data_IF_483708440041
#
_entry.id   IF_483708440041
#
_cell.length_a   1.000
_cell.length_b   1.000
_cell.length_c   1.000
_cell.angle_alpha   90.00
_cell.angle_beta   90.00
_cell.angle_gamma   90.00
#
_symmetry.space_group_name_H-M   'P 1'
#
loop_
_entity.id
_entity.type
_entity.pdbx_description
1 polymer ?
#
# COMPACT_ATOMS: atom_id res chain seq x y z
N UNK A 1 -13.77 1.11 5.44
CA UNK A 1 -13.14 0.10 4.01
C UNK A 1 -13.19 1.16 3.14
N UNK A 2 -12.34 0.41 2.14
CA UNK A 2 -11.98 1.37 0.82
C UNK A 2 -11.73 0.77 0.04
N UNK A 3 -11.31 0.70 -1.39
CA UNK A 3 -11.34 -0.01 -2.76
C UNK A 3 -10.49 0.44 -3.23
N UNK A 4 -9.82 -0.38 -3.63
CA UNK A 4 -8.12 -0.79 -5.12
C UNK A 4 -9.33 -0.87 -6.30
N UNK A 5 -8.96 -0.32 -7.01
CA UNK A 5 -9.73 0.03 -8.57
C UNK A 5 -8.44 0.00 -9.66
N UNK A 6 -8.79 -1.08 -10.54
CA UNK A 6 -7.67 -1.26 -11.16
C UNK A 6 -8.28 -1.18 -12.94
N UNK A 7 -7.97 -0.18 -13.65
CA UNK A 7 -8.39 -0.29 -15.04
C UNK A 7 -9.23 0.41 -15.56
N UNK A 8 -9.91 0.50 -16.51
CA UNK A 8 -10.85 1.18 -17.45
C UNK A 8 -12.24 0.21 -16.81
N UNK A 9 -12.11 -1.05 -16.40
CA UNK A 9 -13.17 -1.95 -16.34
C UNK A 9 -13.52 -2.16 -15.21
N UNK A 10 -13.34 -1.50 -13.94
CA UNK A 10 -13.70 -1.04 -12.53
C UNK A 10 -13.31 -2.64 -11.96
N UNK A 11 -12.55 -3.14 -12.16
CA UNK A 11 -11.96 -4.12 -10.90
C UNK A 11 -11.48 -3.73 -10.26
N UNK A 12 -12.38 -3.74 -9.17
CA UNK A 12 -12.19 -3.43 -7.80
C UNK A 12 -11.80 -4.48 -6.32
N UNK A 13 -11.39 -4.22 -5.55
CA UNK A 13 -11.42 -4.95 -4.18
C UNK A 13 -11.15 -4.10 -2.92
N UNK A 14 -12.06 -4.74 -1.87
CA UNK A 14 -12.68 -4.07 -0.72
C UNK A 14 -11.07 -4.28 -0.25
N UNK A 15 -10.40 -3.30 0.50
CA UNK A 15 -9.83 -3.17 1.13
C UNK A 15 -9.66 -1.96 2.53
N UNK A 16 -9.31 -2.04 3.70
CA UNK A 16 -9.90 -1.56 4.66
C UNK A 16 -8.72 0.03 4.40
N UNK A 17 -9.20 1.07 4.91
CA UNK A 17 -8.49 2.09 4.52
C UNK A 17 -7.16 2.07 4.93
N UNK A 18 -7.18 1.85 6.53
CA UNK A 18 -5.63 2.10 6.80
C UNK A 18 -4.22 1.02 5.50
N UNK A 19 -4.96 -0.14 5.66
CA UNK A 19 -3.57 -0.26 4.59
C UNK A 19 -4.15 -0.20 3.02
N UNK A 20 -4.92 0.67 2.54
CA UNK A 20 -4.90 1.02 1.48
C UNK A 20 -3.95 2.34 1.54
N UNK A 21 -4.21 2.91 2.75
CA UNK A 21 -3.05 4.07 2.36
C UNK A 21 -1.98 3.95 2.18
N UNK A 22 -1.94 2.62 2.76
CA UNK A 22 0.08 2.05 2.88
C UNK A 22 0.30 1.78 1.66
N UNK A 23 -0.58 0.69 1.12
CA UNK A 23 -0.72 0.24 -0.17
C UNK A 23 -0.44 1.56 -1.52
N UNK A 24 -1.02 2.83 -1.06
CA UNK A 24 -1.04 3.86 -2.15
C UNK A 24 0.54 4.62 -1.69
N UNK A 25 0.93 4.65 -1.10
CA UNK A 25 2.43 5.61 -0.97
C UNK A 25 3.24 4.07 -1.50
N UNK A 26 3.39 2.71 -1.31
CA UNK A 26 3.81 1.76 -2.12
C UNK A 26 4.39 1.66 -3.30
N UNK A 27 2.58 1.44 -3.80
CA UNK A 27 2.20 1.40 -5.38
C UNK A 27 3.02 3.05 -5.73
N UNK A 28 2.68 4.32 -5.60
CA UNK A 28 3.10 5.44 -5.88
C UNK A 28 4.48 5.77 -6.69
N UNK A 29 5.24 5.19 -5.17
CA UNK A 29 6.82 5.23 -5.15
C UNK A 29 7.38 3.90 -6.28
N UNK A 30 6.87 2.92 -7.03
CA UNK A 30 6.91 2.34 -8.03
C UNK A 30 6.47 3.09 -9.02
N UNK A 31 5.60 3.47 -9.37
CA UNK A 31 4.95 3.89 -10.12
C UNK A 31 5.66 4.95 -10.77
N UNK A 32 5.91 5.64 -10.19
CA UNK A 32 6.91 7.06 -10.39
C UNK A 32 8.22 7.21 -10.97
N UNK A 33 8.82 5.59 -10.71
CA UNK A 33 9.64 5.46 -11.13
C UNK A 33 9.68 4.50 -12.18
N UNK A 34 8.46 4.19 -13.07
CA UNK A 34 8.12 3.69 -14.11
C UNK A 34 8.71 2.26 -14.17
N UNK A 35 8.10 1.98 -12.80
CA UNK A 35 8.57 0.32 -12.14
C UNK A 35 7.26 -0.57 -12.17
N UNK A 36 6.99 -1.43 -13.25
CA UNK A 36 5.85 -1.98 -12.55
C UNK A 36 6.14 -3.09 -11.41
N UNK A 37 4.89 -3.73 -11.43
CA UNK A 37 4.97 -4.51 -10.12
C UNK A 37 3.59 -5.59 -9.53
N UNK A 38 3.71 -6.74 -9.65
CA UNK A 38 2.97 -7.71 -9.17
C UNK A 38 2.64 -7.96 -7.93
N UNK A 39 1.28 -7.32 -7.53
CA UNK A 39 0.22 -7.49 -6.47
C UNK A 39 -0.67 -8.51 -6.39
N UNK A 40 -0.29 -8.91 -5.21
CA UNK A 40 -1.31 -10.60 -4.64
C UNK A 40 -1.86 -10.29 -3.78
N UNK A 41 -2.84 -10.35 -3.32
CA UNK A 41 -4.21 -10.34 -2.85
C UNK A 41 -4.87 -11.03 -2.17
N UNK A 42 -5.43 -11.78 -1.20
CA UNK A 42 -6.53 -12.62 -1.15
C UNK A 42 -7.93 -11.62 -0.01
N UNK A 43 -8.87 -11.74 -0.94
CA UNK A 43 -9.90 -10.76 0.06
C UNK A 43 -10.23 -10.90 1.20
N UNK A 44 -10.53 -12.33 1.26
CA UNK A 44 -10.91 -12.80 2.53
C UNK A 44 -12.52 -13.16 1.99
N UNK A 45 -13.32 -12.55 0.92
CA UNK A 45 -14.67 -12.77 0.70
C UNK A 45 -15.11 -14.28 0.21
N UNK A 46 -13.93 -15.48 -0.33
CA UNK A 46 -14.29 -16.63 -0.60
C UNK A 46 -13.77 -16.46 -2.20
N UNK A 47 -13.64 -15.12 -3.10
CA UNK A 47 -13.01 -15.64 -4.38
C UNK A 47 -12.06 -15.73 -4.76
N UNK A 48 -11.31 -15.92 -3.35
CA UNK A 48 -10.17 -16.56 -3.82
C UNK A 48 -8.36 -15.69 -3.72
N UNK A 49 -7.56 -16.22 -4.07
CA UNK A 49 -6.55 -14.94 -4.42
C UNK A 49 -6.16 -14.55 -5.50
N UNK A 50 -5.95 -13.29 -5.49
CA UNK A 50 -5.99 -12.01 -7.18
C UNK A 50 -4.91 -11.92 -7.17
N UNK A 51 -4.21 -11.71 -8.24
CA UNK A 51 -2.70 -11.09 -8.73
C UNK A 51 -3.05 -9.71 -9.60
N UNK A 52 -2.29 -8.90 -9.59
CA UNK A 52 -2.14 -7.35 -10.78
C UNK A 52 -1.58 -7.35 -11.13
N UNK A 53 -1.28 -7.35 -12.51
CA UNK A 53 0.18 -6.69 -12.68
C UNK A 53 -0.24 -5.28 -13.28
N UNK A 54 0.65 -4.61 -12.05
CA UNK A 54 0.16 -2.47 -11.78
C UNK A 54 1.37 -2.10 -13.25
N UNK A 55 1.03 -1.78 -13.94
CA UNK A 55 1.50 -1.10 -14.36
C UNK A 55 1.54 0.65 -15.11
N UNK A 56 2.32 0.83 -15.35
CA UNK A 56 2.10 3.08 -14.96
C UNK A 56 1.14 3.06 -16.00
N UNK A 57 1.14 3.05 -17.21
CA UNK A 57 0.04 3.22 -18.30
C UNK A 57 -1.23 2.63 -17.83
N UNK A 58 -1.58 2.04 -16.73
CA UNK A 58 -3.15 1.45 -16.43
C UNK A 58 -3.58 1.97 -15.56
N UNK A 59 -4.81 2.77 -15.87
CA UNK A 59 -5.19 3.76 -15.04
C UNK A 59 -5.96 3.00 -13.46
N UNK A 60 -5.58 3.33 -12.26
CA UNK A 60 -5.53 3.42 -10.98
C UNK A 60 -6.58 3.90 -10.00
N UNK A 61 -7.18 4.05 -9.25
CA UNK A 61 -7.49 4.43 -8.28
C UNK A 61 -7.82 4.10 -6.40
N UNK A 62 -7.18 4.82 -6.01
CA UNK A 62 -7.63 4.09 -4.42
C UNK A 62 -8.66 5.06 -4.03
N UNK A 63 -9.89 4.28 -3.47
CA UNK A 63 -11.27 5.62 -2.55
C UNK A 63 -11.20 5.04 -1.61
N UNK A 64 -11.31 6.09 -0.65
CA UNK A 64 -11.09 5.96 0.79
C UNK A 64 -12.47 6.04 0.84
N UNK A 65 -12.98 5.28 2.19
CA UNK A 65 -14.37 5.55 2.47
C UNK A 65 -14.70 6.55 3.81
N UNK A 66 -13.30 6.49 4.28
CA UNK A 66 -13.39 7.48 5.84
C UNK A 66 -12.81 8.79 5.04
N UNK A 67 -13.45 10.00 5.70
CA UNK A 67 -12.38 11.25 5.62
C UNK A 67 -11.62 11.53 6.36
N UNK A 68 -10.91 10.91 7.01
CA UNK A 68 -10.19 10.70 8.06
C UNK A 68 -8.71 10.08 7.27
N UNK A 69 -7.74 11.33 7.03
CA UNK A 69 -6.52 10.30 6.53
C UNK A 69 -5.71 9.39 7.76
N UNK A 70 -5.69 8.22 7.48
CA UNK A 70 -4.99 7.29 8.23
C UNK A 70 -3.62 7.34 8.59
N UNK A 71 -2.80 7.09 9.57
CA UNK A 71 -1.25 7.33 10.41
C UNK A 71 -1.01 6.09 9.52
N UNK A 72 0.13 6.69 8.74
CA UNK A 72 1.16 5.89 8.55
C UNK A 72 2.24 5.45 9.54
N UNK A 73 2.32 3.72 8.99
CA UNK A 73 3.21 3.31 10.06
C UNK A 73 4.56 3.04 9.10
N UNK A 74 5.31 3.96 9.67
CA UNK A 74 6.91 3.99 8.83
C UNK A 74 7.49 2.62 8.29
N UNK A 75 7.53 1.58 9.84
CA UNK A 75 7.96 0.25 9.65
C UNK A 75 7.20 -0.45 8.18
N UNK A 76 5.51 -0.27 8.15
CA UNK A 76 5.21 -0.92 7.68
C UNK A 76 5.29 -0.62 5.76
N UNK A 77 5.59 0.28 5.67
CA UNK A 77 5.63 1.02 4.70
C UNK A 77 7.23 0.19 3.97
N UNK A 78 7.67 0.51 4.78
CA UNK A 78 9.16 0.03 4.94
C UNK A 78 9.19 -1.68 4.09
N UNK A 79 8.32 -2.05 5.27
CA UNK A 79 8.32 -3.75 5.09
C UNK A 79 7.99 -3.85 3.34
N UNK A 80 6.36 -3.28 3.05
CA UNK A 80 5.63 -3.68 1.81
C UNK A 80 6.36 -2.84 0.75
N UNK A 81 7.42 -1.97 0.91
CA UNK A 81 8.69 -1.40 -0.21
C UNK A 81 9.10 -3.13 -0.60
N UNK A 82 9.68 -3.44 0.43
CA UNK A 82 10.69 -4.80 0.07
C UNK A 82 10.16 -5.87 -0.29
N UNK A 83 8.79 -6.08 -0.14
CA UNK A 83 8.10 -7.38 -0.66
C UNK A 83 7.76 -6.54 -2.11
N UNK A 84 7.45 -5.59 -2.31
CA UNK A 84 7.12 -4.96 -4.05
C UNK A 84 8.19 -5.15 -4.77
N UNK A 85 9.53 -5.13 -4.47
CA UNK A 85 10.84 -5.43 -5.12
C UNK A 85 11.16 -6.47 -5.69
N UNK A 86 10.70 -7.61 -4.32
CA UNK A 86 10.80 -9.13 -4.29
C UNK A 86 10.28 -9.75 -5.50
N UNK A 87 11.18 -11.05 -6.09
CA UNK A 87 10.36 -11.65 -7.06
C UNK A 87 9.32 -12.32 -7.00
N UNK A 88 8.65 -12.69 -5.91
CA UNK A 88 7.43 -12.79 -5.48
C UNK A 88 6.24 -11.99 -5.56
N UNK A 89 6.41 -10.72 -5.85
CA UNK A 89 5.68 -9.70 -5.59
C UNK A 89 5.19 -8.81 -4.60
N UNK A 90 4.46 -7.82 -4.79
CA UNK A 90 3.94 -7.22 -3.40
C UNK A 90 2.73 -8.24 -2.61
N UNK A 91 3.02 -8.30 -1.72
CA UNK A 91 1.87 -9.28 -0.90
C UNK A 91 1.90 -8.35 0.58
N UNK A 92 0.67 -8.27 0.79
CA UNK A 92 0.01 -7.80 2.84
C UNK A 92 0.31 -8.31 3.74
N UNK A 93 1.77 -7.92 4.64
CA UNK A 93 1.97 -8.46 5.37
C UNK A 93 1.28 -7.82 6.74
N UNK A 94 1.73 -8.47 7.78
CA UNK A 94 0.95 -7.87 8.60
C UNK A 94 1.30 -6.57 9.43
N UNK A 95 0.75 -5.76 10.04
CA UNK A 95 1.38 -4.73 9.74
C UNK A 95 2.25 -5.09 11.31
N UNK A 96 3.48 -4.75 11.57
CA UNK A 96 4.66 -4.31 12.30
C UNK A 96 4.08 -3.34 13.66
N UNK A 97 4.78 -3.52 14.49
CA UNK A 97 4.62 -2.15 15.72
C UNK A 97 4.89 -1.19 15.21
N UNK A 98 3.90 0.07 14.74
CA UNK A 98 3.97 1.18 15.05
C UNK A 98 5.40 1.96 15.96
N UNK A 99 6.39 2.45 15.45
CA UNK A 99 7.47 2.68 16.32
C UNK A 99 7.78 4.49 16.77
N UNK A 100 6.44 5.06 17.15
CA UNK A 100 6.57 6.59 17.31
C UNK A 100 7.84 7.43 17.48
N UNK A 101 8.72 6.95 18.42
CA UNK A 101 9.90 7.30 18.73
C UNK A 101 10.64 7.48 17.48
N UNK A 102 10.56 6.75 16.80
CA UNK A 102 11.67 6.53 15.60
C UNK A 102 11.38 7.97 15.78
N UNK A 103 12.30 8.71 15.57
CA UNK A 103 12.91 9.85 15.50
C UNK A 103 11.73 10.59 14.13
N UNK A 104 10.94 10.34 14.73
CA UNK A 104 10.52 10.88 13.63
C UNK A 104 10.43 12.67 14.11
N UNK A 105 10.91 11.68 14.91
CA UNK A 105 10.62 12.44 15.60
C UNK A 105 11.10 13.15 15.74
N UNK A 106 11.64 13.17 15.73
CA UNK A 106 11.99 13.11 15.80
C UNK A 106 12.80 13.90 15.75
N UNK A 107 12.79 13.92 16.04
CA UNK A 107 12.98 14.23 16.11
C UNK A 107 13.14 15.09 15.80
N UNK A 108 13.35 14.36 15.71
CA UNK A 108 13.48 15.29 15.65
C UNK A 108 13.50 15.07 15.37
N UNK A 109 13.99 14.94 15.55
CA UNK A 109 14.21 15.64 15.95
C UNK A 109 14.17 15.41 15.76
N UNK A 110 14.60 15.42 15.85
CA UNK A 110 14.60 16.04 16.09
C UNK A 110 14.82 15.94 15.73
N UNK A 111 15.49 15.63 16.49
CA UNK A 111 15.22 16.05 16.74
C UNK A 111 15.17 16.64 16.71
N UNK A 112 15.26 16.06 16.99
CA UNK A 112 15.87 16.27 17.00
C UNK A 112 15.60 16.31 16.90
N UNK A 113 15.65 16.31 17.44
CA UNK A 113 15.46 16.65 17.12
C UNK A 113 15.14 16.74 17.13
#
# INVERSE_FOLDING_TARGET
MGRFIYDTMGNAIEIDDRTLAHLRIVVMNKLRRSESLMFDIEPGDGSGRRSFWIHPSVPLQFHFFGSRQPHLNRAWVEELMVAASSPNGLVITPEPPDQPDAPDTVPAASAAG
#
